data_IF_697214685134
#
_entry.id   IF_697214685134
#
_cell.length_a   1.000
_cell.length_b   1.000
_cell.length_c   1.000
_cell.angle_alpha   90.00
_cell.angle_beta   90.00
_cell.angle_gamma   90.00
#
_symmetry.space_group_name_H-M   'P 1'
#
loop_
_entity.id
_entity.type
_entity.pdbx_description
1 polymer ?
#
# COMPACT_ATOMS: atom_id res chain seq x y z
N UNK A 1 -15.99 5.98 24.80
CA UNK A 1 -15.15 6.05 23.93
C UNK A 1 -14.77 4.47 24.16
N UNK A 2 -15.49 3.86 23.56
CA UNK A 2 -14.43 2.86 22.91
C UNK A 2 -14.70 2.65 21.40
N UNK A 3 -13.65 2.87 20.81
CA UNK A 3 -12.77 2.75 19.51
C UNK A 3 -12.29 1.21 19.53
N UNK A 4 -13.56 0.44 18.77
CA UNK A 4 -13.33 -0.81 18.69
C UNK A 4 -12.27 -1.04 17.43
N UNK A 5 -11.23 -0.87 17.42
CA UNK A 5 -10.42 -1.29 16.36
C UNK A 5 -10.56 -2.55 16.62
N UNK A 6 -10.87 -3.57 15.22
CA UNK A 6 -10.45 -4.79 15.11
C UNK A 6 -9.82 -5.40 14.81
N UNK A 7 -8.68 -6.29 15.38
CA UNK A 7 -7.25 -6.64 15.51
C UNK A 7 -7.60 -7.71 13.95
N UNK A 8 -6.81 -7.26 12.75
CA UNK A 8 -6.29 -7.94 11.85
C UNK A 8 -5.55 -9.07 11.66
N UNK A 9 -5.61 -9.97 12.92
CA UNK A 9 -4.84 -10.99 13.00
C UNK A 9 -5.40 -12.39 12.02
N UNK A 10 -4.52 -12.04 11.18
CA UNK A 10 -4.87 -13.72 10.29
C UNK A 10 -5.99 -13.85 9.05
N UNK A 11 -6.01 -12.61 9.16
CA UNK A 11 -7.22 -12.44 7.80
C UNK A 11 -6.98 -12.28 6.33
N UNK A 12 -6.99 -12.98 5.63
CA UNK A 12 -6.56 -12.50 4.20
C UNK A 12 -7.30 -11.63 3.50
N UNK A 13 -6.83 -10.23 3.13
CA UNK A 13 -7.83 -9.78 2.45
C UNK A 13 -7.62 -9.69 0.66
N UNK A 14 -8.42 -9.76 0.20
CA UNK A 14 -8.50 -9.87 -1.55
C UNK A 14 -8.96 -8.06 -1.93
N UNK A 15 -8.01 -7.97 -2.38
CA UNK A 15 -8.30 -6.48 -2.92
C UNK A 15 -8.13 -6.43 -4.83
N UNK A 16 -9.21 -6.31 -5.94
CA UNK A 16 -9.73 -6.57 -6.62
C UNK A 16 -10.05 -5.26 -7.46
N UNK A 17 -9.74 -5.02 -8.81
CA UNK A 17 -10.29 -4.02 -9.80
C UNK A 17 -10.73 -4.89 -10.55
N UNK A 18 -11.29 -4.09 -12.20
CA UNK A 18 -11.60 -4.82 -13.54
C UNK A 18 -10.14 -5.18 -13.74
N UNK A 19 -9.08 -4.18 -13.77
CA UNK A 19 -7.53 -4.72 -14.25
C UNK A 19 -6.31 -5.68 -13.56
N UNK A 20 -7.04 -5.12 -12.19
CA UNK A 20 -6.08 -5.45 -11.16
C UNK A 20 -4.85 -4.84 -11.19
N UNK A 21 -4.25 -3.72 -11.96
CA UNK A 21 -3.02 -3.55 -11.44
C UNK A 21 -2.91 -1.87 -11.42
N UNK A 22 -3.73 -0.98 -11.57
CA UNK A 22 -3.93 0.13 -10.90
C UNK A 22 -4.59 0.28 -9.61
N UNK A 23 -5.71 0.55 -9.53
CA UNK A 23 -5.92 1.07 -8.06
C UNK A 23 -5.82 -0.21 -7.02
N UNK A 24 -5.90 -1.66 -7.74
CA UNK A 24 -5.69 -2.53 -6.29
C UNK A 24 -4.03 -2.35 -6.03
N UNK A 25 -2.87 -2.15 -6.66
CA UNK A 25 -1.77 -1.96 -6.46
C UNK A 25 -1.76 -1.00 -5.50
N UNK A 26 -2.00 0.61 -5.94
CA UNK A 26 -2.36 1.80 -4.92
C UNK A 26 -2.80 1.29 -3.56
N UNK A 27 -4.00 0.71 -3.66
CA UNK A 27 -4.65 0.10 -2.37
C UNK A 27 -3.57 -0.86 -1.57
N UNK A 28 -3.16 -1.77 -1.74
CA UNK A 28 -2.08 -2.52 -1.45
C UNK A 28 -0.87 -1.70 -0.89
N UNK A 29 -0.30 -1.11 -1.78
CA UNK A 29 0.92 0.05 -1.32
C UNK A 29 0.84 0.88 0.11
N UNK A 30 -0.69 1.74 -0.08
CA UNK A 30 -0.65 2.55 0.86
C UNK A 30 -1.16 1.07 2.30
N UNK A 31 -1.92 0.35 2.36
CA UNK A 31 -1.73 -0.75 3.63
C UNK A 31 -0.70 -1.07 3.74
N UNK A 32 0.57 -1.53 2.89
CA UNK A 32 1.76 -1.57 3.31
C UNK A 32 2.30 -0.47 4.28
N UNK A 33 2.26 0.89 3.58
CA UNK A 33 2.84 1.78 4.06
C UNK A 33 2.23 2.50 5.60
N UNK A 34 1.01 2.25 5.54
CA UNK A 34 0.30 2.28 6.95
C UNK A 34 0.87 0.93 7.82
N UNK A 35 0.94 0.07 7.50
CA UNK A 35 1.48 -1.04 8.33
C UNK A 35 2.53 -0.84 8.96
N UNK A 36 3.55 0.45 8.70
CA UNK A 36 4.97 0.42 8.70
C UNK A 36 5.82 -0.31 7.79
N UNK A 37 5.74 -0.16 6.31
CA UNK A 37 6.77 -0.85 5.42
C UNK A 37 6.90 0.53 4.98
N UNK A 38 8.22 0.96 4.87
CA UNK A 38 8.74 2.03 4.25
C UNK A 38 8.52 2.10 2.70
N UNK A 39 8.34 3.06 2.24
CA UNK A 39 7.94 3.55 1.12
C UNK A 39 8.22 2.74 0.03
N UNK A 40 9.79 2.40 -0.15
CA UNK A 40 10.51 1.83 -1.59
C UNK A 40 10.31 0.31 -1.24
N UNK A 41 10.16 0.03 0.20
CA UNK A 41 9.90 -1.63 0.12
C UNK A 41 8.34 -2.06 0.19
N UNK A 42 7.37 -1.28 0.10
CA UNK A 42 6.02 -1.17 -0.10
C UNK A 42 5.35 -1.21 -1.74
N UNK A 43 6.37 -0.76 -2.41
CA UNK A 43 6.36 -0.22 -3.57
C UNK A 43 7.03 -1.51 -4.60
N UNK A 44 8.13 -1.75 -3.83
CA UNK A 44 9.01 -3.19 -4.68
C UNK A 44 8.27 -4.47 -4.21
N UNK A 45 7.51 -4.53 -3.07
CA UNK A 45 6.59 -5.83 -3.37
C UNK A 45 5.87 -5.89 -3.87
N UNK A 46 4.79 -4.84 -3.92
CA UNK A 46 3.56 -4.57 -4.63
C UNK A 46 4.02 -4.93 -6.24
N UNK A 47 5.12 -4.25 -7.09
CA UNK A 47 5.78 -4.78 -7.97
C UNK A 47 6.44 -6.17 -8.22
N UNK A 48 6.81 -7.02 -7.38
CA UNK A 48 7.33 -8.19 -7.13
C UNK A 48 6.03 -9.12 -7.81
N UNK A 49 4.94 -9.09 -7.17
CA UNK A 49 3.86 -9.59 -7.34
C UNK A 49 2.99 -8.95 -8.53
N UNK A 50 2.99 -7.89 -8.89
CA UNK A 50 2.47 -6.95 -9.96
C UNK A 50 3.42 -6.42 -10.47
N UNK A 51 4.18 -7.04 -11.57
CA UNK A 51 5.13 -5.84 -12.54
C UNK A 51 4.44 -4.68 -13.14
N UNK A 52 3.02 -4.59 -13.21
CA UNK A 52 2.55 -3.71 -14.01
C UNK A 52 2.16 -2.98 -12.55
N UNK A 53 1.98 -3.20 -11.62
CA UNK A 53 1.31 -2.25 -11.11
C UNK A 53 1.99 -0.83 -10.37
N UNK A 54 1.45 0.30 -10.13
CA UNK A 54 1.89 1.79 -10.08
C UNK A 54 3.12 1.95 -11.29
N UNK A 55 2.95 2.21 -12.09
CA UNK A 55 3.87 2.61 -13.43
C UNK A 55 2.98 4.08 -13.33
N UNK A 56 1.85 3.96 -13.16
CA UNK A 56 1.44 5.64 -13.67
C UNK A 56 2.04 6.69 -12.98
N UNK A 57 2.70 8.00 -13.53
CA UNK A 57 3.02 9.31 -12.83
C UNK A 57 2.12 9.58 -11.85
N UNK A 58 0.93 9.35 -11.73
CA UNK A 58 -0.12 9.47 -10.50
C UNK A 58 -0.05 8.65 -9.84
N UNK A 59 0.23 7.36 -9.68
CA UNK A 59 -0.07 6.38 -9.06
C UNK A 59 1.17 7.08 -7.57
N UNK A 60 2.82 7.29 -8.90
CA UNK A 60 3.51 7.57 -7.88
C UNK A 60 3.24 8.70 -7.41
N UNK A 61 2.59 9.54 -7.69
CA UNK A 61 2.17 11.17 -7.08
C UNK A 61 1.51 11.00 -5.56
N UNK A 62 0.46 10.07 -5.98
CA UNK A 62 -0.34 9.91 -5.44
C UNK A 62 0.52 9.21 -4.00
N UNK A 63 0.76 7.70 -4.12
CA UNK A 63 1.60 6.75 -3.03
C UNK A 63 2.42 8.30 -2.39
N UNK A 64 3.08 8.93 -2.93
CA UNK A 64 4.48 9.46 -2.24
C UNK A 64 3.65 10.25 -1.31
N UNK A 65 2.71 10.96 -1.16
CA UNK A 65 2.02 11.72 -0.51
C UNK A 65 2.20 10.72 1.05
N UNK A 66 2.18 9.83 0.88
CA UNK A 66 2.48 8.70 2.22
C UNK A 66 3.80 7.91 2.50
N UNK A 67 5.04 8.80 1.50
CA UNK A 67 6.07 9.09 2.21
C UNK A 67 6.48 9.58 3.08
N UNK A 68 6.48 9.52 4.80
CA UNK A 68 6.31 10.26 5.65
C UNK A 68 8.02 9.87 6.15
N UNK A 69 8.99 10.72 5.85
CA UNK A 69 10.21 10.70 6.28
C UNK A 69 9.58 9.77 7.77
N UNK A 70 10.48 8.61 7.46
CA UNK A 70 10.84 8.05 9.57
C UNK A 70 11.59 9.16 10.09
N UNK A 71 10.63 9.38 10.90
CA UNK A 71 10.90 10.78 12.01
C UNK A 71 12.06 9.81 12.67
N UNK A 72 13.63 10.48 12.56
CA UNK A 72 15.12 10.20 13.37
C UNK A 72 14.38 10.93 14.54
N UNK A 73 14.58 9.70 15.81
CA UNK A 73 14.84 9.65 17.36
C UNK A 73 16.25 9.52 17.38
#
# INVERSE_FOLDING_TARGET
MQQHQLPIEGKAIAIHCKGGSGRTGLVAAQLLIESGVPFSDALRDVQSLRPRAIQHPAHIEYIGQFDTPSNSH
#
